data_IF_377169147453
#
_entry.id   IF_377169147453
#
_cell.length_a   1.000
_cell.length_b   1.000
_cell.length_c   1.000
_cell.angle_alpha   90.00
_cell.angle_beta   90.00
_cell.angle_gamma   90.00
#
_symmetry.space_group_name_H-M   'P 1'
#
loop_
_entity.id
_entity.type
_entity.pdbx_description
1 polymer ?
#
# COMPACT_ATOMS: atom_id res chain seq x y z
N UNK A 1 20.43 6.53 -9.93
CA UNK A 1 19.38 6.83 -9.18
C UNK A 1 18.24 5.46 -9.02
N UNK A 2 17.96 5.07 -9.69
CA UNK A 2 17.60 3.17 -9.32
C UNK A 2 16.92 2.70 -8.10
N UNK A 3 18.26 2.34 -7.67
CA UNK A 3 18.43 1.94 -6.62
C UNK A 3 18.36 2.57 -5.29
N UNK A 4 18.40 3.56 -5.40
CA UNK A 4 18.14 4.74 -4.24
C UNK A 4 16.82 4.61 -4.53
N UNK A 5 15.97 5.12 -4.89
CA UNK A 5 14.65 4.79 -5.01
C UNK A 5 14.08 3.56 -4.77
N UNK A 6 14.91 2.24 -5.06
CA UNK A 6 14.19 0.89 -4.48
C UNK A 6 14.64 1.08 -2.89
N UNK A 7 15.25 1.46 -2.29
CA UNK A 7 15.60 1.41 -1.20
C UNK A 7 14.39 2.19 -0.04
N UNK A 8 14.06 3.24 -1.27
CA UNK A 8 12.70 3.97 -0.01
C UNK A 8 11.60 3.84 -0.44
N UNK A 9 11.63 2.79 -1.65
CA UNK A 9 10.05 2.41 -2.21
C UNK A 9 10.31 1.37 -0.96
N UNK A 10 10.86 0.31 -0.73
CA UNK A 10 10.93 -0.74 -0.02
C UNK A 10 11.18 -0.58 1.54
N UNK A 11 11.46 1.09 2.00
CA UNK A 11 11.00 1.31 3.38
C UNK A 11 9.60 1.28 3.44
N UNK A 12 8.91 2.20 2.17
CA UNK A 12 7.95 2.78 2.27
C UNK A 12 6.76 1.38 2.18
N UNK A 13 7.36 0.54 1.73
CA UNK A 13 6.20 -0.98 1.58
C UNK A 13 6.30 -1.07 3.62
N UNK A 14 7.36 -1.36 4.16
CA UNK A 14 6.90 -1.80 5.18
C UNK A 14 6.52 -0.79 6.42
N UNK A 15 5.98 0.20 5.85
CA UNK A 15 5.47 1.22 6.81
C UNK A 15 3.85 0.70 6.12
N UNK A 16 4.05 0.58 4.83
CA UNK A 16 2.29 0.43 4.63
C UNK A 16 1.93 -1.01 4.94
N UNK A 17 3.09 -1.76 4.83
CA UNK A 17 2.04 -3.08 5.70
C UNK A 17 1.47 -3.66 7.20
N UNK A 18 2.29 -2.27 7.86
CA UNK A 18 1.99 -2.47 9.14
C UNK A 18 0.90 -1.30 9.70
N UNK A 19 0.44 -0.33 8.00
CA UNK A 19 -0.44 0.21 8.39
C UNK A 19 -1.48 -0.44 7.95
N UNK A 20 -1.33 -1.51 6.72
CA UNK A 20 -2.34 -2.60 6.62
C UNK A 20 -3.00 -3.18 7.70
N UNK A 21 -1.96 -3.63 8.37
CA UNK A 21 -1.92 -4.65 9.37
C UNK A 21 -2.50 -3.79 10.44
N UNK A 22 -2.46 -2.68 10.96
CA UNK A 22 -3.37 -2.26 12.04
C UNK A 22 -4.86 -2.43 11.24
N UNK A 23 -5.38 -1.48 10.09
CA UNK A 23 -6.53 -1.35 9.31
C UNK A 23 -7.33 -2.35 9.38
N UNK A 24 -6.95 -3.58 9.51
CA UNK A 24 -7.30 -5.07 9.22
C UNK A 24 -7.47 -5.20 11.07
N UNK A 25 -6.88 -4.55 11.60
CA UNK A 25 -7.45 -5.08 13.27
C UNK A 25 -8.36 -4.71 13.40
N UNK A 26 -8.46 -2.97 12.79
CA UNK A 26 -9.53 -1.73 12.91
C UNK A 26 -10.97 -2.45 12.68
N UNK A 27 -10.90 -2.93 11.39
CA UNK A 27 -11.81 -3.22 10.36
C UNK A 27 -12.11 -4.57 11.06
N UNK A 28 -11.48 -5.67 11.81
CA UNK A 28 -12.10 -6.68 12.72
C UNK A 28 -12.94 -6.44 13.46
N UNK A 29 -12.52 -5.21 14.38
CA UNK A 29 -13.01 -5.00 15.23
C UNK A 29 -14.54 -4.05 15.29
N UNK A 30 -14.53 -3.78 14.20
CA UNK A 30 -15.62 -2.61 13.71
C UNK A 30 -16.53 -3.87 13.30
N UNK A 31 -16.00 -4.85 12.27
CA UNK A 31 -17.20 -5.82 11.95
C UNK A 31 -17.92 -6.51 13.42
N UNK A 32 -17.39 -6.85 13.77
CA UNK A 32 -17.57 -7.23 15.47
C UNK A 32 -19.03 -6.54 15.75
N UNK A 33 -18.87 -5.40 16.52
CA UNK A 33 -19.68 -3.85 16.71
C UNK A 33 -20.58 -3.88 15.74
N UNK A 34 -20.66 -3.21 14.65
CA UNK A 34 -21.31 -2.58 13.96
C UNK A 34 -21.98 -3.79 12.90
N UNK A 35 -21.79 -5.11 12.78
CA UNK A 35 -21.90 -6.26 11.20
C UNK A 35 -21.81 -5.40 10.31
N UNK A 36 -21.31 -4.71 10.12
CA UNK A 36 -21.28 -4.10 8.92
C UNK A 36 -19.46 -4.18 8.65
N UNK A 37 -19.51 -3.65 7.38
CA UNK A 37 -18.11 -3.40 6.90
C UNK A 37 -17.46 -2.16 6.84
N UNK A 38 -16.72 -1.62 7.64
CA UNK A 38 -16.14 0.09 7.77
C UNK A 38 -15.85 0.24 5.56
N UNK A 39 -16.49 1.15 5.47
CA UNK A 39 -16.54 1.34 3.80
C UNK A 39 -15.30 2.26 3.59
N UNK A 40 -14.30 3.13 4.20
CA UNK A 40 -13.27 4.02 4.13
C UNK A 40 -11.97 2.87 4.27
N UNK A 41 -12.00 2.29 5.20
CA UNK A 41 -10.84 0.99 5.17
C UNK A 41 -10.91 -0.06 4.02
N UNK A 42 -12.41 -0.12 3.60
CA UNK A 42 -11.75 -0.67 2.44
C UNK A 42 -11.63 -0.63 0.96
N UNK A 43 -12.14 0.80 1.01
CA UNK A 43 -11.78 1.98 -0.24
C UNK A 43 -9.69 2.05 -0.04
N UNK A 44 -9.95 2.61 1.14
CA UNK A 44 -7.66 2.77 1.22
C UNK A 44 -7.43 1.28 0.95
N UNK A 45 -8.06 0.14 1.34
CA UNK A 45 -7.45 -0.82 0.95
C UNK A 45 -7.10 -1.37 -0.52
N UNK A 46 -8.23 -0.88 -1.17
CA UNK A 46 -7.81 -1.06 -2.79
C UNK A 46 -6.68 0.49 -3.22
N UNK A 47 -7.05 1.64 -2.76
CA UNK A 47 -5.44 2.63 -2.84
C UNK A 47 -4.64 1.93 -2.93
N UNK A 48 -4.22 1.37 -1.54
CA UNK A 48 -2.55 0.76 -1.20
C UNK A 48 -2.27 -0.88 -2.44
N UNK A 49 -3.54 -1.30 -2.62
CA UNK A 49 -3.61 -2.46 -3.37
C UNK A 49 -2.90 -2.11 -5.28
N UNK A 50 -3.13 -1.14 -5.20
CA UNK A 50 -3.03 -0.53 -6.55
C UNK A 50 -1.40 0.11 -6.16
N UNK A 51 -1.27 0.89 -5.71
CA UNK A 51 0.04 1.48 -5.07
C UNK A 51 0.73 0.44 -4.82
N UNK A 52 0.91 -0.76 -4.13
CA UNK A 52 1.89 -1.96 -4.07
C UNK A 52 2.32 -3.16 -5.48
N UNK A 53 1.34 -2.49 -6.32
CA UNK A 53 0.87 -3.42 -7.58
C UNK A 53 2.51 -2.72 -8.81
N UNK A 54 2.45 -1.52 -8.43
CA UNK A 54 3.21 -0.84 -9.13
C UNK A 54 4.66 -1.00 -8.28
N UNK A 55 4.80 -0.76 -6.83
CA UNK A 55 6.17 -0.65 -6.19
C UNK A 55 7.00 -2.50 -6.38
N UNK A 56 5.47 -3.56 -6.68
CA UNK A 56 6.52 -5.15 -6.77
C UNK A 56 7.21 -4.25 -8.07
N UNK A 57 5.84 -4.07 -9.57
CA UNK A 57 6.95 -4.02 -10.51
C UNK A 57 8.20 -3.21 -11.13
N UNK A 58 8.53 -2.00 -10.17
CA UNK A 58 9.61 -1.62 -10.05
C UNK A 58 10.58 -2.29 -9.90
N UNK A 59 10.39 -2.78 -8.20
CA UNK A 59 11.60 -3.45 -7.46
C UNK A 59 12.02 -4.28 -7.86
N UNK A 60 10.90 -5.40 -8.62
CA UNK A 60 11.54 -6.82 -8.66
C UNK A 60 11.96 -6.61 -10.66
N UNK A 61 11.60 -5.39 -11.44
CA UNK A 61 11.82 -5.02 -12.59
C UNK A 61 11.57 -5.38 -13.47
N UNK A 62 9.65 -5.92 -13.00
CA UNK A 62 9.20 -5.66 -14.38
C UNK A 62 9.09 -5.00 -14.32
N UNK A 63 8.68 -3.40 -14.58
CA UNK A 63 8.36 -1.86 -15.29
C UNK A 63 9.42 -0.78 -14.60
N UNK A 64 9.73 -0.01 -15.39
CA UNK A 64 10.89 1.28 -15.13
C UNK A 64 9.99 2.48 -14.62
N UNK A 65 8.58 2.38 -14.82
CA UNK A 65 7.44 3.42 -14.39
C UNK A 65 8.06 3.59 -12.78
N UNK A 66 8.43 4.69 -12.73
CA UNK A 66 8.06 5.19 -11.14
C UNK A 66 7.12 5.26 -10.54
N UNK A 67 7.38 4.45 -9.26
CA UNK A 67 5.80 4.65 -8.06
C UNK A 67 5.85 5.84 -7.54
N UNK A 68 4.96 6.49 -6.96
CA UNK A 68 5.02 7.21 -6.12
C UNK A 68 5.89 7.07 -5.08
N UNK A 69 6.97 8.28 -4.33
CA UNK A 69 6.53 9.57 -4.86
C UNK A 69 7.01 10.48 -6.24
N UNK A 70 7.79 9.14 -6.85
CA UNK A 70 8.37 9.63 -8.16
C UNK A 70 7.10 9.07 -9.75
N UNK A 71 6.13 8.99 -9.01
CA UNK A 71 4.97 8.94 -10.35
C UNK A 71 5.19 10.43 -10.91
N UNK A 72 5.04 10.92 -11.74
CA UNK A 72 5.05 11.84 -12.61
C UNK A 72 3.06 12.33 -13.12
N UNK A 73 2.55 13.08 -12.92
CA UNK A 73 1.20 13.41 -12.73
C UNK A 73 1.12 13.52 -14.44
#
# INVERSE_FOLDING_TARGET
MRGFQMLVIGIMMNIGITIIGFLAFVQFLWIVISKEKNVFITELASNFRSWYDKDFAFLLGASEEKPFPWQKI
#
